data_IF_917174712333
#
_entry.id   IF_917174712333
#
_cell.length_a   1.000
_cell.length_b   1.000
_cell.length_c   1.000
_cell.angle_alpha   90.00
_cell.angle_beta   90.00
_cell.angle_gamma   90.00
#
_symmetry.space_group_name_H-M   'P 1'
#
loop_
_entity.id
_entity.type
_entity.pdbx_description
1 polymer ?
#
# COMPACT_ATOMS: atom_id res chain seq x y z
N UNK A 1 -24.96 15.69 7.37
CA UNK A 1 -23.51 14.98 7.05
C UNK A 1 -23.82 14.40 5.94
N UNK A 2 -23.27 14.27 5.42
CA UNK A 2 -22.71 12.85 4.22
C UNK A 2 -22.19 11.80 4.79
N UNK A 3 -22.96 10.61 4.17
CA UNK A 3 -21.85 9.57 4.24
C UNK A 3 -20.66 9.25 3.46
N UNK A 4 -19.69 8.88 4.20
CA UNK A 4 -18.81 8.28 3.72
C UNK A 4 -18.83 7.34 2.61
N UNK A 5 -19.96 6.32 2.74
CA UNK A 5 -20.03 5.22 1.41
C UNK A 5 -20.80 6.16 0.01
N UNK A 6 -21.46 7.26 0.34
CA UNK A 6 -22.08 8.25 -0.79
C UNK A 6 -21.14 8.86 -1.06
N UNK A 7 -20.00 9.46 -0.47
CA UNK A 7 -18.94 9.82 -0.90
C UNK A 7 -18.22 9.44 -1.93
N UNK A 8 -17.80 8.23 -1.29
CA UNK A 8 -16.77 6.65 -1.96
C UNK A 8 -17.37 6.33 -3.49
N UNK A 9 -18.74 6.77 -3.45
CA UNK A 9 -19.91 6.79 -4.93
C UNK A 9 -19.42 7.23 -5.86
N UNK A 10 -19.57 8.43 -5.66
CA UNK A 10 -19.63 9.40 -6.20
C UNK A 10 -17.52 9.90 -6.88
N UNK A 11 -16.62 9.60 -5.92
CA UNK A 11 -15.02 9.34 -6.17
C UNK A 11 -15.28 8.69 -7.41
N UNK A 12 -15.74 7.36 -6.87
CA UNK A 12 -15.35 6.06 -7.58
C UNK A 12 -15.58 6.56 -9.25
N UNK A 13 -16.87 7.09 -9.76
CA UNK A 13 -17.21 7.54 -10.80
C UNK A 13 -16.36 8.68 -11.74
N UNK A 14 -15.25 9.21 -10.60
CA UNK A 14 -14.52 10.33 -11.21
C UNK A 14 -12.84 10.13 -11.25
N UNK A 15 -12.51 8.71 -10.56
CA UNK A 15 -11.30 8.58 -10.53
C UNK A 15 -11.09 6.99 -11.78
N UNK A 16 -9.82 6.66 -11.89
CA UNK A 16 -9.89 5.43 -12.51
C UNK A 16 -9.57 4.32 -11.57
N UNK A 17 -10.69 2.85 -11.48
CA UNK A 17 -10.40 2.25 -10.62
C UNK A 17 -10.22 0.82 -11.27
N UNK A 18 -8.69 0.49 -11.10
CA UNK A 18 -8.31 -0.72 -11.73
C UNK A 18 -8.98 -1.94 -11.19
N UNK A 19 -9.50 -3.02 -11.59
CA UNK A 19 -9.42 -4.74 -11.65
C UNK A 19 -7.99 -4.79 -11.38
N UNK A 20 -7.95 -6.37 -10.58
CA UNK A 20 -6.84 -6.92 -10.35
C UNK A 20 -6.31 -7.27 -12.02
N UNK A 21 -6.86 -7.79 -12.46
CA UNK A 21 -6.17 -8.45 -14.47
C UNK A 21 -5.70 -6.72 -14.79
N UNK A 22 -6.62 -5.28 -14.72
CA UNK A 22 -5.50 -4.62 -15.35
C UNK A 22 -4.33 -3.72 -14.42
N UNK A 23 -4.57 -3.94 -13.05
CA UNK A 23 -3.26 -4.09 -12.44
C UNK A 23 -2.18 -4.77 -12.72
N UNK A 24 -2.29 -6.18 -13.08
CA UNK A 24 -1.60 -6.88 -13.29
C UNK A 24 -0.46 -6.75 -14.79
N UNK A 25 -1.93 -6.48 -15.97
CA UNK A 25 -1.11 -5.84 -17.02
C UNK A 25 -0.60 -4.83 -17.19
N UNK A 26 -1.00 -3.28 -16.42
CA UNK A 26 0.21 -2.08 -15.85
C UNK A 26 1.16 -2.71 -15.69
N UNK A 27 1.41 -3.83 -14.55
CA UNK A 27 2.74 -4.41 -13.61
C UNK A 27 3.76 -5.25 -14.80
N UNK A 28 2.78 -5.66 -15.99
CA UNK A 28 4.00 -6.33 -16.99
C UNK A 28 4.21 -5.64 -17.73
N UNK A 29 3.71 -4.40 -18.26
CA UNK A 29 3.66 -3.75 -19.35
C UNK A 29 4.46 -2.64 -19.22
N UNK A 30 4.65 -2.01 -17.79
CA UNK A 30 5.62 -0.91 -17.03
C UNK A 30 6.04 -1.31 -15.92
N UNK A 31 7.57 -0.96 -16.40
CA UNK A 31 8.40 -1.81 -15.48
C UNK A 31 8.98 -0.12 -14.26
N UNK A 32 8.36 1.37 -14.68
CA UNK A 32 8.47 2.41 -14.14
C UNK A 32 7.42 2.68 -12.86
N UNK A 33 6.01 2.17 -13.37
CA UNK A 33 5.01 1.96 -12.62
C UNK A 33 4.86 2.05 -11.19
N UNK A 34 4.91 3.32 -10.08
CA UNK A 34 4.27 3.73 -8.91
C UNK A 34 3.27 2.76 -8.71
N UNK A 35 3.77 1.43 -7.89
CA UNK A 35 2.50 0.97 -6.81
C UNK A 35 3.10 0.97 -5.44
N UNK A 36 1.98 1.91 -4.92
CA UNK A 36 1.77 2.16 -3.15
C UNK A 36 0.85 2.21 -2.78
N UNK A 37 1.00 0.91 -1.53
CA UNK A 37 0.61 0.30 -0.29
C UNK A 37 -0.11 1.43 0.76
N UNK A 38 -0.90 1.83 0.94
CA UNK A 38 -1.38 2.51 1.84
C UNK A 38 -2.20 2.68 3.51
N UNK A 39 -1.88 0.96 3.40
CA UNK A 39 -2.40 0.52 4.71
C UNK A 39 -1.84 1.00 5.29
N UNK A 40 -2.09 0.13 7.12
CA UNK A 40 -1.43 0.44 8.19
C UNK A 40 -0.12 -0.06 8.03
N UNK A 41 0.33 -0.11 8.95
CA UNK A 41 1.73 -0.75 8.89
C UNK A 41 1.36 -2.37 9.70
N UNK A 42 0.59 -2.32 10.20
CA UNK A 42 0.28 -4.07 11.10
C UNK A 42 -0.31 -4.73 9.84
N UNK A 43 -1.33 -4.23 8.97
CA UNK A 43 -2.08 -5.10 8.24
C UNK A 43 -0.74 -5.52 6.69
N UNK A 44 0.10 -4.57 6.49
CA UNK A 44 1.37 -4.29 5.99
C UNK A 44 1.97 -5.53 6.36
N UNK A 45 3.01 -5.57 7.50
CA UNK A 45 3.49 -6.61 8.45
C UNK A 45 2.85 -7.95 8.06
N UNK A 46 1.81 -8.00 8.78
CA UNK A 46 1.05 -8.90 8.99
C UNK A 46 0.32 -9.94 7.60
N UNK A 47 0.01 -9.36 6.15
CA UNK A 47 -0.39 -9.94 5.29
C UNK A 47 0.47 -9.59 4.25
N UNK A 48 1.42 -9.44 4.56
CA UNK A 48 2.62 -8.90 3.29
C UNK A 48 1.83 -8.01 2.27
N UNK A 49 2.37 -7.72 1.26
CA UNK A 49 2.72 -6.52 0.44
C UNK A 49 2.04 -7.23 -1.18
N UNK A 50 1.86 -6.30 -2.22
CA UNK A 50 2.04 -6.89 -3.58
C UNK A 50 3.23 -6.36 -3.98
N UNK A 51 3.90 -7.57 -4.50
CA UNK A 51 5.92 -7.42 -4.94
C UNK A 51 5.76 -5.69 -5.71
N UNK A 52 6.85 -5.68 -5.23
CA UNK A 52 7.39 -3.95 -5.80
C UNK A 52 6.58 -2.80 -4.96
N UNK A 53 5.65 -2.32 -4.10
CA UNK A 53 5.10 -1.78 -3.76
C UNK A 53 5.66 -0.55 -2.73
N UNK A 54 5.75 0.18 -2.93
CA UNK A 54 6.16 0.94 -2.00
C UNK A 54 5.11 1.17 -0.93
N UNK A 55 5.69 1.18 0.45
CA UNK A 55 4.32 1.67 1.87
C UNK A 55 4.86 2.72 2.08
N UNK A 56 3.31 3.21 2.26
CA UNK A 56 3.22 4.82 2.74
C UNK A 56 2.07 5.02 2.83
N UNK A 57 1.77 4.69 4.75
CA UNK A 57 0.47 4.76 4.92
C UNK A 57 -0.13 6.58 4.68
N UNK A 58 -1.90 5.75 4.84
CA UNK A 58 -2.40 7.02 4.13
C UNK A 58 -2.01 8.44 4.62
N UNK A 59 -1.98 8.47 6.03
CA UNK A 59 -1.72 10.01 6.67
C UNK A 59 -0.42 10.70 6.08
N UNK A 60 0.28 10.13 5.88
CA UNK A 60 1.42 10.41 4.83
C UNK A 60 1.91 11.06 3.38
N UNK A 61 1.06 9.92 3.03
CA UNK A 61 0.55 9.91 1.31
C UNK A 61 1.00 11.28 0.93
N UNK A 62 0.10 12.78 1.62
CA UNK A 62 0.68 14.30 0.58
C UNK A 62 1.88 14.83 0.95
N UNK A 63 2.54 14.56 2.13
CA UNK A 63 3.93 14.65 3.00
C UNK A 63 4.98 14.26 1.93
N UNK A 64 4.56 12.86 1.92
CA UNK A 64 5.30 12.59 0.73
C UNK A 64 5.50 12.37 -0.79
N UNK A 65 4.53 12.88 -0.87
CA UNK A 65 4.37 13.51 -2.72
C UNK A 65 4.37 14.70 -2.73
N UNK A 66 4.78 15.35 -1.79
CA UNK A 66 4.79 17.36 -2.02
C UNK A 66 6.27 17.51 -2.18
N UNK A 67 6.91 17.92 -3.63
CA UNK A 67 8.46 17.79 -3.68
C UNK A 67 9.11 19.05 -3.16
N UNK A 68 7.93 20.08 -2.63
CA UNK A 68 8.27 21.22 -1.98
C UNK A 68 8.50 20.98 0.15
N UNK A 69 7.94 20.01 0.13
CA UNK A 69 7.63 19.53 1.65
C UNK A 69 8.51 18.78 1.92
N UNK A 70 9.64 19.10 3.53
CA UNK A 70 10.44 18.35 4.01
C UNK A 70 10.49 16.86 4.05
N UNK A 71 9.60 16.16 3.98
CA UNK A 71 8.96 14.64 4.27
C UNK A 71 8.98 14.17 2.51
N UNK A 72 9.35 15.07 1.62
CA UNK A 72 9.32 14.32 0.17
C UNK A 72 9.90 12.96 0.21
N UNK A 73 9.49 12.38 -1.04
CA UNK A 73 10.38 11.09 -0.86
C UNK A 73 10.22 11.15 -2.86
N UNK A 74 11.58 11.28 -3.45
CA UNK A 74 11.99 11.03 -4.64
C UNK A 74 11.66 10.17 -5.25
N UNK A 75 10.66 8.57 -4.92
CA UNK A 75 10.21 8.06 -5.66
C UNK A 75 8.73 8.41 -5.96
N UNK A 76 8.38 9.67 -5.43
CA UNK A 76 6.84 10.56 -6.42
C UNK A 76 7.36 11.33 -7.20
N UNK A 77 7.83 11.55 -8.29
CA UNK A 77 8.33 12.49 -9.37
C UNK A 77 7.14 12.97 -9.91
N UNK A 78 5.48 13.28 -9.83
CA UNK A 78 4.67 13.53 -10.13
C UNK A 78 4.41 13.36 -11.78
N UNK A 79 5.19 12.54 -12.14
CA UNK A 79 4.94 11.92 -13.38
C UNK A 79 4.71 11.09 -13.90
N UNK A 80 5.24 9.58 -13.00
CA UNK A 80 5.08 8.53 -13.23
C UNK A 80 3.38 8.00 -12.63
N UNK A 81 3.11 7.21 -13.66
CA UNK A 81 1.97 6.05 -13.29
C UNK A 81 1.67 5.82 -12.23
N UNK A 82 0.75 6.37 -11.26
CA UNK A 82 1.23 5.63 -10.06
C UNK A 82 -0.69 5.02 -9.31
N UNK A 83 -0.23 4.23 -8.77
CA UNK A 83 -1.67 3.37 -8.44
C UNK A 83 -1.86 3.03 -7.27
N UNK A 84 -2.30 3.16 -6.50
CA UNK A 84 -2.78 3.26 -4.74
C UNK A 84 -3.58 2.36 -4.64
N UNK A 85 -3.58 1.56 -3.43
CA UNK A 85 -4.27 0.36 -2.91
C UNK A 85 -4.17 0.24 -1.54
N UNK A 86 -5.46 0.23 -0.72
CA UNK A 86 -5.58 -0.31 0.76
C UNK A 86 -6.01 -1.53 0.38
N UNK A 87 -6.19 -2.21 1.89
CA UNK A 87 -7.22 -3.26 1.84
C UNK A 87 -8.47 -3.62 1.18
N UNK A 88 -9.48 -2.88 0.84
CA UNK A 88 -10.34 -2.91 0.42
C UNK A 88 -10.74 -2.19 -0.92
N UNK A 89 -10.33 -1.17 -1.49
CA UNK A 89 -10.28 -0.17 -2.27
C UNK A 89 -11.13 1.03 -2.03
N UNK A 90 -11.51 1.36 -0.01
CA UNK A 90 -12.05 2.44 -0.11
C UNK A 90 -10.75 3.39 0.33
N UNK A 91 -10.42 3.70 1.13
CA UNK A 91 -9.23 4.85 1.66
C UNK A 91 -8.30 5.16 0.60
N UNK A 92 -7.80 4.13 -0.61
CA UNK A 92 -7.39 4.47 -1.66
C UNK A 92 -8.26 5.07 -3.17
N UNK A 93 -9.57 5.34 -2.79
CA UNK A 93 -10.18 6.07 -3.19
C UNK A 93 -9.51 7.58 -3.50
N UNK A 94 -9.96 7.65 -2.03
CA UNK A 94 -10.14 8.64 -1.28
C UNK A 94 -8.64 9.54 -1.50
N UNK A 95 -7.56 8.60 -1.19
CA UNK A 95 -6.30 9.15 -1.68
C UNK A 95 -6.00 9.79 -3.06
N UNK A 96 -6.47 8.73 -3.91
CA UNK A 96 -6.72 9.29 -5.41
C UNK A 96 -7.16 10.55 -5.75
N UNK A 97 -8.47 11.20 -4.87
CA UNK A 97 -8.91 12.21 -5.36
C UNK A 97 -8.19 13.58 -4.43
N UNK A 98 -7.41 12.91 -3.96
CA UNK A 98 -6.14 13.96 -3.13
C UNK A 98 -5.17 14.19 -3.81
N UNK A 99 -4.31 13.40 -4.46
CA UNK A 99 -3.14 12.97 -5.31
C UNK A 99 -3.48 14.24 -6.62
N UNK A 100 -5.18 13.81 -7.19
CA UNK A 100 -5.07 14.86 -8.34
C UNK A 100 -4.89 16.15 -7.97
N UNK A 101 -5.78 16.53 -6.82
CA UNK A 101 -6.11 18.06 -6.23
C UNK A 101 -4.27 18.28 -5.65
N UNK A 102 -3.54 17.50 -6.02
CA UNK A 102 -2.08 18.07 -5.70
C UNK A 102 -1.75 18.31 -6.89
N UNK A 103 -2.26 17.92 -8.20
CA UNK A 103 -1.77 17.82 -9.74
C UNK A 103 -1.29 16.79 -10.34
N UNK A 104 -1.10 15.53 -9.45
CA UNK A 104 -1.03 14.10 -10.03
C UNK A 104 -2.06 13.85 -11.02
N UNK A 105 -1.46 13.94 -12.24
CA UNK A 105 -2.54 13.51 -13.47
C UNK A 105 -2.67 11.84 -13.60
N UNK A 106 -1.61 10.91 -13.41
CA UNK A 106 -1.89 9.46 -13.93
C UNK A 106 -2.03 9.14 -12.38
N UNK A 107 -2.71 8.93 -11.73
CA UNK A 107 -3.24 8.70 -10.82
C UNK A 107 -4.44 7.68 -10.68
N UNK A 108 -4.64 6.02 -10.37
CA UNK A 108 -5.27 5.38 -10.07
C UNK A 108 -5.46 4.85 -9.06
N UNK A 109 -6.53 3.98 -8.22
CA UNK A 109 -6.44 2.94 -7.44
C UNK A 109 -6.84 1.42 -8.05
N UNK A 110 -6.52 0.41 -6.81
CA UNK A 110 -7.42 -0.70 -7.26
C UNK A 110 -8.35 -1.15 -6.23
N UNK A 111 -9.29 -1.08 -7.08
CA UNK A 111 -10.79 -0.84 -6.96
C UNK A 111 -10.81 -2.30 -5.60
N UNK A 112 -10.71 -3.52 -5.97
CA UNK A 112 -11.18 -4.63 -5.21
C UNK A 112 -9.53 -4.61 -3.77
N UNK A 113 -9.06 -3.66 -3.62
CA UNK A 113 -7.38 -3.53 -2.92
C UNK A 113 -7.19 -5.10 -2.65
N UNK A 114 -6.16 -4.89 -1.73
CA UNK A 114 -5.53 -6.29 -1.22
C UNK A 114 -5.98 -7.31 -1.31
N UNK A 115 -6.66 -7.23 -0.58
CA UNK A 115 -7.88 -8.67 0.04
C UNK A 115 -8.50 -9.14 -1.65
N UNK A 116 -9.06 -8.21 -2.44
CA UNK A 116 -9.35 -8.96 -3.55
C UNK A 116 -8.17 -9.68 -4.37
N UNK A 117 -6.94 -8.72 -4.47
CA UNK A 117 -5.70 -9.49 -5.46
C UNK A 117 -5.57 -10.49 -4.62
N UNK A 118 -5.10 -11.29 -3.05
CA UNK A 118 -4.82 -12.05 -2.22
C UNK A 118 -5.95 -13.21 -2.45
N UNK A 119 -7.23 -12.93 -2.85
CA UNK A 119 -8.80 -14.02 -3.00
C UNK A 119 -8.63 -14.45 -4.33
N UNK A 120 -7.76 -13.49 -5.46
CA UNK A 120 -7.68 -13.71 -6.79
C UNK A 120 -6.63 -15.10 -6.89
N UNK A 121 -5.76 -15.36 -5.50
CA UNK A 121 -4.52 -16.08 -5.59
C UNK A 121 -2.89 -15.61 -6.38
N UNK A 122 -3.63 -14.23 -6.71
CA UNK A 122 -2.29 -13.61 -6.72
C UNK A 122 -0.98 -13.20 -6.23
N UNK A 123 0.11 -13.20 -6.71
CA UNK A 123 1.64 -13.06 -6.07
C UNK A 123 1.52 -12.16 -4.80
N UNK A 124 1.66 -12.21 -3.52
CA UNK A 124 2.19 -11.53 -2.06
C UNK A 124 3.88 -11.43 -1.90
N UNK A 125 4.21 -10.70 -1.41
CA UNK A 125 5.54 -10.77 -0.72
C UNK A 125 5.33 -10.76 0.56
N UNK A 126 6.14 -11.11 0.98
CA UNK A 126 5.86 -11.24 2.37
C UNK A 126 7.04 -10.11 3.29
N UNK A 127 6.77 -9.08 4.40
CA UNK A 127 7.09 -8.27 4.71
C UNK A 127 7.85 -7.65 6.22
N UNK A 128 7.60 -9.12 6.89
CA UNK A 128 7.83 -9.35 8.07
C UNK A 128 9.43 -9.14 8.46
N UNK A 129 10.20 -9.85 7.13
CA UNK A 129 11.41 -9.31 7.10
C UNK A 129 11.88 -8.41 7.28
N UNK A 130 11.33 -6.72 6.36
CA UNK A 130 11.80 -5.82 6.28
C UNK A 130 11.42 -5.00 7.43
N UNK A 131 10.54 -5.10 8.47
CA UNK A 131 10.39 -4.20 9.57
C UNK A 131 11.51 -4.55 10.59
N UNK A 132 12.67 -3.22 10.54
CA UNK A 132 13.80 -3.44 11.76
C UNK A 132 13.43 -3.72 12.70
N UNK A 133 11.98 -3.40 13.32
CA UNK A 133 11.22 -3.22 14.34
C UNK A 133 11.13 -5.12 14.91
N UNK A 134 11.19 -5.64 14.05
CA UNK A 134 10.62 -7.53 13.83
C UNK A 134 11.64 -7.95 13.77
N UNK A 135 12.40 -7.53 12.82
CA UNK A 135 14.02 -8.24 12.69
C UNK A 135 14.72 -7.87 14.03
N UNK A 136 14.52 -6.62 15.51
CA UNK A 136 14.89 -6.68 16.60
C UNK A 136 14.30 -7.84 17.25
N UNK A 137 13.17 -7.75 17.26
CA UNK A 137 12.51 -8.89 18.32
C UNK A 137 12.85 -10.21 18.19
N UNK A 138 12.71 -10.58 16.38
CA UNK A 138 13.25 -11.86 16.47
C UNK A 138 14.18 -12.39 16.59
N UNK A 139 15.59 -11.47 16.67
CA UNK A 139 17.00 -11.97 17.07
C UNK A 139 16.81 -11.72 18.03
N UNK A 140 16.17 -11.21 19.07
CA UNK A 140 15.94 -11.32 20.63
C UNK A 140 15.50 -12.48 21.02
N UNK A 141 14.30 -13.58 19.86
CA UNK A 141 14.11 -15.13 20.30
C UNK A 141 14.87 -15.73 20.28
N UNK A 142 15.58 -15.51 18.95
CA UNK A 142 16.65 -16.58 18.44
C UNK A 142 17.76 -16.94 19.43
N UNK A 143 17.87 -16.20 20.36
CA UNK A 143 19.25 -16.36 21.56
C UNK A 143 18.53 -17.09 22.48
N UNK A 144 17.15 -17.19 22.34
CA UNK A 144 16.96 -18.12 23.57
C UNK A 144 16.75 -19.44 23.44
N UNK A 145 17.86 -19.99 23.80
CA UNK A 145 18.19 -21.59 24.16
C UNK A 145 17.08 -22.19 25.40
N UNK A 146 15.92 -23.25 24.77
CA UNK A 146 14.99 -23.80 26.23
C UNK A 146 15.90 -24.02 27.10
N UNK A 147 15.66 -23.72 28.11
CA UNK A 147 16.12 -23.87 29.22
C UNK A 147 15.23 -25.64 29.67
N UNK A 148 16.14 -26.51 29.69
CA UNK A 148 15.66 -27.54 30.07
C UNK A 148 14.62 -28.09 31.16
N UNK A 149 13.49 -28.83 31.14
CA UNK A 149 12.51 -28.93 32.51
C UNK A 149 13.26 -29.56 33.63
N UNK A 150 13.45 -28.57 34.15
CA UNK A 150 13.96 -29.26 35.73
C UNK A 150 13.17 -30.02 36.33
N UNK A 151 13.73 -31.14 36.26
CA UNK A 151 13.07 -32.99 36.57
C UNK A 151 13.66 -32.75 38.13
N UNK A 152 12.45 -32.82 38.89
CA UNK A 152 12.63 -32.78 40.41
C UNK A 152 13.30 -32.34 41.28
#
# INVERSE_FOLDING_TARGET
>A
MRAVSEQLKAIKQNIENLSCDDLQKELHADRDLLLVDIREIQEWVDLGTIPGAKHVPRGMLEFWADPHGPYFRSFFDGTRRTVLFCAAGGRSALAVQAMKEMGYENVAHLDPGFNGWKKEGRNVEATKHKSRWIRRGLLSRASATPKEPDTD
#
